data_IF_116568180849
#
_entry.id   IF_116568180849
#
_cell.length_a   1.000
_cell.length_b   1.000
_cell.length_c   1.000
_cell.angle_alpha   90.00
_cell.angle_beta   90.00
_cell.angle_gamma   90.00
#
_symmetry.space_group_name_H-M   'P 1'
#
loop_
_entity.id
_entity.type
_entity.pdbx_description
1 polymer ?
#
# COMPACT_ATOMS: atom_id res chain seq x y z
N UNK A 1 -1.40 6.26 20.69
CA UNK A 1 -1.90 7.50 20.13
C UNK A 1 -3.70 7.07 20.01
N UNK A 2 -4.83 8.21 20.38
CA UNK A 2 -6.08 7.38 19.82
C UNK A 2 -6.68 7.83 19.03
N UNK A 3 -5.95 8.21 18.10
CA UNK A 3 -6.84 8.62 16.61
C UNK A 3 -6.17 7.78 15.85
N UNK A 4 -6.61 7.54 14.81
CA UNK A 4 -6.22 6.72 13.71
C UNK A 4 -5.30 7.58 12.79
N UNK A 5 -4.30 7.20 12.53
CA UNK A 5 -3.03 8.31 11.69
C UNK A 5 -3.37 8.28 10.43
N UNK A 6 -3.55 7.50 9.97
CA UNK A 6 -4.37 7.36 8.41
C UNK A 6 -5.69 8.62 8.32
N UNK A 7 -5.80 9.30 9.53
CA UNK A 7 -7.18 10.59 9.41
C UNK A 7 -6.58 11.60 9.56
N UNK A 8 -5.31 11.40 10.03
CA UNK A 8 -4.30 13.03 10.40
C UNK A 8 -4.49 13.71 9.30
N UNK A 9 -4.38 15.31 9.45
CA UNK A 9 -4.70 16.31 8.40
C UNK A 9 -3.27 16.29 7.55
N UNK A 10 -2.69 16.08 6.57
CA UNK A 10 -1.52 17.00 5.45
C UNK A 10 -1.80 17.72 4.60
N UNK A 11 -1.75 19.27 4.49
CA UNK A 11 -2.28 19.88 3.70
C UNK A 11 -3.38 19.87 3.58
N UNK A 12 -4.95 19.95 3.98
CA UNK A 12 -6.01 20.07 4.08
C UNK A 12 -6.54 18.57 4.02
N UNK A 13 -5.54 17.79 3.21
CA UNK A 13 -6.11 15.89 2.98
C UNK A 13 -5.97 15.15 4.00
N UNK A 14 -6.38 14.18 4.55
CA UNK A 14 -6.32 13.12 5.21
C UNK A 14 -5.07 11.91 4.81
N UNK A 15 -3.98 11.53 5.32
CA UNK A 15 -2.84 10.59 4.97
C UNK A 15 -3.11 10.03 3.73
N UNK A 16 -4.10 8.83 4.10
CA UNK A 16 -4.87 7.66 3.52
C UNK A 16 -5.13 8.53 1.76
N UNK A 17 -5.50 9.68 1.52
CA UNK A 17 -6.24 10.33 0.46
C UNK A 17 -5.12 10.30 -0.63
N UNK A 18 -3.45 10.76 0.01
CA UNK A 18 -2.34 10.61 -1.03
C UNK A 18 -2.55 9.28 -1.27
N UNK A 19 -2.19 7.99 -0.82
CA UNK A 19 -2.19 7.13 -1.32
C UNK A 19 -3.42 6.55 -1.98
N UNK A 20 -3.96 6.45 -1.63
CA UNK A 20 -5.71 6.29 -2.43
C UNK A 20 -5.48 7.22 -4.14
N UNK A 21 -5.15 8.44 -3.93
CA UNK A 21 -5.03 9.21 -5.19
C UNK A 21 -3.92 8.70 -6.35
N UNK A 22 -2.90 8.31 -5.80
CA UNK A 22 -2.30 7.72 -6.62
C UNK A 22 -2.56 6.04 -7.40
N UNK A 23 -3.29 5.45 -6.01
CA UNK A 23 -3.27 3.63 -6.76
C UNK A 23 -4.97 4.14 -8.12
N UNK A 24 -5.59 5.24 -7.76
CA UNK A 24 -6.57 5.53 -8.04
C UNK A 24 -6.16 5.69 -9.97
N UNK A 25 -5.30 5.83 -10.19
CA UNK A 25 -4.53 6.71 -11.26
C UNK A 25 -3.93 5.54 -11.96
N UNK A 26 -3.53 4.38 -10.62
CA UNK A 26 -2.52 3.13 -11.65
C UNK A 26 -3.65 2.41 -12.50
N UNK A 27 -3.60 1.56 -13.21
CA UNK A 27 -4.26 0.51 -14.06
C UNK A 27 -4.44 -0.92 -13.78
N UNK A 28 -5.17 -0.81 -12.90
CA UNK A 28 -5.79 -1.93 -12.21
C UNK A 28 -6.98 -2.60 -12.62
N UNK A 29 -7.24 -3.65 -12.97
CA UNK A 29 -8.22 -4.56 -13.10
C UNK A 29 -9.43 -4.28 -12.38
N UNK A 30 -8.89 -4.48 -10.78
CA UNK A 30 -10.06 -4.21 -9.56
C UNK A 30 -9.00 -3.17 -8.00
N UNK A 31 -9.66 -2.36 -7.57
CA UNK A 31 -9.50 -1.57 -6.68
C UNK A 31 -10.14 -1.62 -5.76
N UNK A 32 -9.68 -2.33 -4.17
CA UNK A 32 -10.30 -2.09 -3.19
C UNK A 32 -9.52 -2.32 -2.03
N UNK A 33 -10.18 -1.60 -0.62
CA UNK A 33 -9.95 -1.11 0.15
C UNK A 33 -10.71 -2.09 1.39
N UNK A 34 -10.07 -2.74 2.13
CA UNK A 34 -10.76 -3.05 3.85
C UNK A 34 -10.11 -2.42 4.51
N UNK A 35 -11.31 -1.77 5.18
CA UNK A 35 -11.46 -0.72 6.30
C UNK A 35 -12.40 -1.08 7.32
N UNK A 36 -12.25 -1.07 8.61
CA UNK A 36 -13.31 -0.35 9.90
C UNK A 36 -13.86 0.62 9.84
N UNK A 37 -13.39 1.83 9.64
CA UNK A 37 -13.37 2.95 9.59
C UNK A 37 -14.71 3.96 8.60
N UNK A 38 -15.53 4.18 8.81
CA UNK A 38 -16.85 4.87 8.02
C UNK A 38 -16.19 5.98 7.06
N UNK A 39 -15.05 6.74 8.01
CA UNK A 39 -14.84 7.99 6.88
C UNK A 39 -13.34 7.18 5.72
N UNK A 40 -13.16 6.46 6.08
CA UNK A 40 -12.16 5.80 4.73
C UNK A 40 -12.84 5.15 3.77
N UNK A 41 -14.21 4.57 4.19
CA UNK A 41 -14.89 4.03 3.53
C UNK A 41 -15.74 5.34 2.70
N UNK A 42 -16.06 6.37 3.01
CA UNK A 42 -16.27 7.74 2.27
C UNK A 42 -15.69 7.58 1.41
N UNK A 43 -14.04 7.76 1.35
CA UNK A 43 -13.05 8.09 1.14
C UNK A 43 -12.94 7.37 -0.26
N UNK A 44 -12.72 6.19 0.47
CA UNK A 44 -12.64 5.08 -1.10
C UNK A 44 -13.59 5.27 -1.91
N UNK A 45 -14.86 4.80 -1.49
CA UNK A 45 -16.05 5.09 -2.52
C UNK A 45 -16.11 6.50 -3.44
N UNK A 46 -15.63 7.84 -3.01
CA UNK A 46 -15.85 8.66 -3.74
C UNK A 46 -14.68 8.68 -4.93
N UNK A 47 -13.67 7.90 -4.83
CA UNK A 47 -12.79 7.31 -5.62
C UNK A 47 -12.60 6.42 -6.25
N UNK A 48 -13.98 5.63 -6.46
CA UNK A 48 -14.52 4.34 -7.51
C UNK A 48 -13.56 3.12 -6.76
N UNK A 49 -13.12 2.94 -5.58
CA UNK A 49 -12.68 2.06 -4.94
C UNK A 49 -13.73 0.83 -4.37
N UNK A 50 -13.75 -0.32 -4.58
CA UNK A 50 -14.79 -1.51 -4.04
C UNK A 50 -14.41 -1.15 -2.59
N UNK A 51 -15.64 -1.25 -1.35
CA UNK A 51 -15.00 -1.39 -0.19
C UNK A 51 -15.35 -2.20 0.60
N UNK A 52 -15.02 -3.12 1.45
CA UNK A 52 -15.38 -4.10 2.30
C UNK A 52 -14.67 -3.65 4.00
N UNK A 53 -15.82 -3.75 4.47
CA UNK A 53 -15.91 -3.44 5.52
C UNK A 53 -15.17 -4.95 6.26
N UNK A 54 -14.41 -4.63 7.26
CA UNK A 54 -13.86 -5.52 8.34
C UNK A 54 -14.58 -5.42 9.68
N UNK A 55 -15.73 -6.42 10.04
CA UNK A 55 -15.95 -6.19 11.66
C UNK A 55 -15.01 -7.00 12.45
N UNK A 56 -13.92 -7.64 12.14
CA UNK A 56 -13.25 -8.41 13.12
C UNK A 56 -11.76 -7.62 12.97
N UNK A 57 -11.15 -6.40 13.10
CA UNK A 57 -10.15 -5.98 13.11
C UNK A 57 -9.00 -6.46 14.14
N UNK A 58 -9.70 -7.23 15.15
CA UNK A 58 -9.19 -7.55 16.27
C UNK A 58 -8.36 -8.94 15.89
N UNK A 59 -8.77 -9.58 14.68
CA UNK A 59 -7.81 -10.81 14.11
C UNK A 59 -6.83 -10.50 13.71
N UNK A 60 -6.42 -9.21 13.41
CA UNK A 60 -4.84 -9.07 13.31
C UNK A 60 -5.34 -8.84 11.89
N UNK A 61 -4.08 -8.01 11.00
CA UNK A 61 -3.95 -7.84 9.91
C UNK A 61 -4.34 -8.94 8.68
N UNK A 62 -4.13 -10.29 9.24
CA UNK A 62 -4.34 -11.63 8.40
C UNK A 62 -5.77 -11.71 8.01
N UNK A 63 -6.84 -10.64 8.54
CA UNK A 63 -8.16 -10.64 8.21
C UNK A 63 -8.45 -9.93 7.07
N UNK A 64 -7.78 -8.77 7.20
CA UNK A 64 -8.05 -7.47 6.12
C UNK A 64 -7.68 -7.80 4.52
N UNK A 65 -6.38 -8.65 4.71
CA UNK A 65 -5.97 -9.23 3.63
C UNK A 65 -6.72 -10.54 2.80
N UNK A 66 -7.31 -11.34 3.66
CA UNK A 66 -8.11 -12.50 3.72
C UNK A 66 -9.56 -11.46 2.69
N UNK A 67 -10.12 -10.50 3.42
CA UNK A 67 -11.47 -10.06 2.89
C UNK A 67 -10.57 -9.43 1.40
N UNK A 68 -9.46 -9.12 1.50
CA UNK A 68 -9.62 -8.16 -0.13
C UNK A 68 -9.78 -9.45 -0.90
N UNK A 69 -8.71 -10.26 -0.31
CA UNK A 69 -8.67 -11.60 -2.05
C UNK A 69 -9.82 -12.63 -1.78
N UNK A 70 -10.40 -11.84 -1.01
CA UNK A 70 -11.97 -13.12 -1.19
C UNK A 70 -13.13 -12.22 -1.80
N UNK A 71 -13.26 -10.67 -2.03
CA UNK A 71 -13.61 -10.09 -2.67
C UNK A 71 -13.25 -9.17 -3.75
N UNK A 72 -11.89 -9.29 -3.98
CA UNK A 72 -11.33 -9.05 -5.39
C UNK A 72 -11.55 -9.79 -6.37
N UNK A 73 -11.47 -9.35 -7.71
CA UNK A 73 -11.84 -9.85 -8.93
C UNK A 73 -10.32 -10.91 -9.42
N UNK A 74 -10.78 -12.04 -9.77
CA UNK A 74 -9.95 -12.99 -10.12
C UNK A 74 -8.54 -12.45 -11.26
N UNK A 75 -7.45 -12.15 -10.92
CA UNK A 75 -6.57 -11.69 -11.63
C UNK A 75 -5.14 -12.33 -11.59
N UNK A 76 -3.87 -11.87 -12.58
CA UNK A 76 -2.55 -12.56 -12.65
C UNK A 76 -2.20 -12.89 -11.30
N UNK A 77 -2.08 -11.86 -10.49
CA UNK A 77 -1.49 -11.44 -9.27
C UNK A 77 -2.40 -10.34 -8.24
N UNK A 78 -2.01 -10.28 -7.12
CA UNK A 78 -2.64 -9.21 -5.95
C UNK A 78 -2.00 -8.46 -5.46
N UNK A 79 -1.34 -7.07 -6.10
CA UNK A 79 -0.68 -5.84 -5.04
C UNK A 79 -1.45 -5.53 -3.87
N UNK A 80 -0.77 -5.58 -2.80
CA UNK A 80 -0.95 -4.93 -1.48
C UNK A 80 -0.56 -4.20 -1.30
N UNK A 81 -1.08 -2.76 -1.25
CA UNK A 81 -0.56 -1.81 -0.65
C UNK A 81 -1.21 -1.52 0.97
N UNK A 82 0.09 -0.55 1.71
CA UNK A 82 -0.12 0.11 3.48
C UNK A 82 -0.81 1.58 3.32
N UNK A 83 -1.98 1.89 4.13
CA UNK A 83 -2.66 3.42 3.84
C UNK A 83 -1.61 4.57 4.32
N UNK A 84 -0.72 4.10 4.96
CA UNK A 84 0.23 5.15 5.37
C UNK A 84 1.53 5.67 4.70
N UNK A 85 1.60 5.39 3.73
CA UNK A 85 2.46 5.67 2.02
C UNK A 85 2.46 7.65 1.83
N UNK A 86 2.37 8.19 2.25
CA UNK A 86 1.95 9.44 1.84
C UNK A 86 2.59 9.73 0.15
N UNK A 87 4.11 9.33 0.38
CA UNK A 87 4.94 10.02 -0.55
C UNK A 87 4.99 8.76 -1.85
N UNK A 88 3.78 8.03 -1.72
CA UNK A 88 4.07 6.67 -2.87
C UNK A 88 4.03 7.59 -4.23
N UNK A 89 4.98 6.81 -5.22
CA UNK A 89 4.75 7.76 -6.19
C UNK A 89 4.12 6.64 -7.80
N UNK A 90 3.31 6.95 -8.53
CA UNK A 90 3.00 6.54 -9.98
C UNK A 90 3.91 5.41 -10.66
N UNK A 91 4.87 6.09 -10.88
CA UNK A 91 6.11 5.24 -11.66
C UNK A 91 6.45 4.66 -11.04
N UNK A 92 7.17 4.20 -9.81
CA UNK A 92 7.16 3.53 -9.15
C UNK A 92 6.63 1.97 -9.04
N UNK A 93 5.17 2.40 -8.91
CA UNK A 93 3.93 1.80 -8.96
C UNK A 93 4.04 1.08 -10.74
N UNK A 94 3.64 1.58 -11.37
CA UNK A 94 4.16 1.32 -13.08
C UNK A 94 5.35 -0.08 -13.50
N UNK A 95 6.24 0.86 -13.01
CA UNK A 95 7.58 -0.42 -12.99
C UNK A 95 7.42 -1.55 -12.14
N UNK A 96 7.08 -1.51 -10.75
CA UNK A 96 7.06 -3.08 -10.53
C UNK A 96 5.96 -3.58 -11.10
N UNK A 97 4.99 -2.99 -11.20
CA UNK A 97 3.95 -3.94 -12.79
C UNK A 97 4.26 -4.32 -13.83
N UNK A 98 5.13 -3.80 -14.49
CA UNK A 98 6.25 -3.66 -15.48
C UNK A 98 7.21 -4.93 -15.25
N UNK A 99 7.33 -5.28 -14.43
CA UNK A 99 8.31 -6.22 -14.05
C UNK A 99 7.67 -7.63 -13.62
N UNK A 100 6.24 -7.34 -12.91
CA UNK A 100 5.17 -8.62 -12.85
C UNK A 100 4.98 -9.29 -13.63
N UNK A 101 4.92 -8.35 -14.89
CA UNK A 101 3.74 -8.60 -16.49
C UNK A 101 5.10 -9.39 -17.20
N UNK A 102 6.58 -9.31 -17.18
CA UNK A 102 7.54 -10.10 -17.91
C UNK A 102 7.17 -11.58 -17.55
N UNK A 103 7.24 -11.69 -16.14
CA UNK A 103 7.38 -12.96 -15.22
C UNK A 103 6.00 -12.94 -14.37
N UNK A 104 5.13 -13.31 -14.41
CA UNK A 104 3.95 -13.86 -12.74
C UNK A 104 4.49 -14.52 -12.35
N UNK A 105 5.44 -15.46 -12.18
CA UNK A 105 5.71 -16.51 -11.12
C UNK A 105 6.45 -15.78 -10.17
N UNK A 106 6.88 -14.43 -10.22
CA UNK A 106 7.54 -14.30 -9.16
C UNK A 106 6.86 -12.84 -8.45
N UNK A 107 7.18 -13.07 -7.06
CA UNK A 107 6.88 -12.13 -6.18
C UNK A 107 7.53 -10.86 -6.06
N UNK A 108 7.20 -9.64 -6.45
CA UNK A 108 7.77 -8.69 -7.13
C UNK A 108 7.82 -7.21 -5.61
N UNK A 109 8.91 -7.08 -4.93
CA UNK A 109 9.22 -5.93 -4.11
C UNK A 109 10.13 -5.35 -4.39
N UNK A 110 9.21 -4.09 -3.95
CA UNK A 110 10.01 -2.98 -4.21
C UNK A 110 11.23 -2.55 -3.34
N UNK A 111 12.60 -2.18 -3.43
CA UNK A 111 13.94 -1.61 -2.67
C UNK A 111 14.42 -0.32 -2.63
N UNK A 112 15.17 0.45 -1.89
CA UNK A 112 15.43 1.69 -2.36
C UNK A 112 17.20 1.26 -1.40
N UNK A 113 17.85 1.25 -1.72
CA UNK A 113 19.55 0.40 -0.87
C UNK A 113 19.34 -0.66 -0.55
N UNK A 114 19.64 -0.91 0.82
CA UNK A 114 19.26 -2.53 1.62
C UNK A 114 17.89 -2.09 2.26
N UNK A 115 16.68 -1.52 2.25
CA UNK A 115 15.09 -1.45 3.02
C UNK A 115 14.09 -1.87 1.47
N UNK A 116 13.94 -2.41 2.33
CA UNK A 116 12.05 -2.99 1.37
C UNK A 116 11.30 -2.90 1.99
N UNK A 117 9.85 -3.00 1.07
CA UNK A 117 8.72 -2.19 1.82
C UNK A 117 7.60 -2.73 1.17
N UNK A 118 6.47 -2.01 1.23
CA UNK A 118 5.44 -2.11 0.21
C UNK A 118 5.57 -1.24 -1.24
N UNK A 119 4.65 -0.63 -1.77
CA UNK A 119 3.55 -2.13 -2.48
C UNK A 119 4.10 -3.82 -2.60
N UNK A 120 4.02 -4.65 -2.40
CA UNK A 120 4.01 -5.91 -2.76
C UNK A 120 3.49 -6.94 -3.63
N UNK A 121 3.64 -7.20 -4.59
CA UNK A 121 3.12 -7.86 -5.95
C UNK A 121 3.48 -9.29 -5.36
N UNK A 122 1.92 -10.23 -4.96
CA UNK A 122 2.33 -11.91 -5.05
C UNK A 122 1.31 -12.39 -6.86
N UNK A 123 1.46 -13.44 -6.69
CA UNK A 123 1.71 -14.00 -7.74
C UNK A 123 0.28 -14.83 -7.62
N UNK A 124 -0.86 -14.89 -8.30
CA UNK A 124 -1.87 -15.56 -8.36
C UNK A 124 -1.55 -17.18 -7.24
N UNK A 125 -0.70 -17.83 -7.40
CA UNK A 125 -0.48 -19.27 -7.23
C UNK A 125 -0.38 -19.09 -5.79
N UNK A 126 -0.20 -17.85 -5.04
CA UNK A 126 0.00 -17.89 -3.58
C UNK A 126 -1.26 -17.36 -3.13
N UNK A 127 -2.49 -17.40 -3.56
CA UNK A 127 -3.98 -17.06 -3.21
C UNK A 127 -4.24 -17.56 -1.96
N UNK A 128 -3.87 -19.21 -2.22
CA UNK A 128 -4.37 -20.02 -1.04
C UNK A 128 -3.25 -19.74 0.47
N UNK A 129 -2.07 -19.61 0.40
CA UNK A 129 -1.38 -19.13 1.24
C UNK A 129 -1.45 -17.78 2.06
N UNK A 130 -2.00 -16.91 0.97
CA UNK A 130 -2.88 -15.84 1.68
C UNK A 130 -3.67 -15.89 2.66
N UNK A 131 -4.89 -16.84 1.86
CA UNK A 131 -6.05 -17.12 2.30
C UNK A 131 -5.69 -17.59 4.05
N UNK A 132 -4.56 -18.53 3.85
CA UNK A 132 -4.28 -19.42 5.34
C UNK A 132 -3.73 -18.13 6.24
N UNK A 133 -2.99 -16.75 5.80
CA UNK A 133 -2.86 -16.60 7.01
C UNK A 133 -3.30 -16.27 8.05
N UNK A 134 -2.95 -15.72 9.18
CA UNK A 134 -3.32 -15.50 10.63
C UNK A 134 -2.83 -14.49 11.69
N UNK A 135 -3.35 -14.00 12.57
CA UNK A 135 -3.04 -13.20 13.34
C UNK A 135 -2.40 -12.33 12.52
N UNK A 136 -1.33 -11.59 13.04
CA UNK A 136 -0.74 -10.07 12.72
C UNK A 136 0.62 -10.69 11.54
N UNK A 137 0.13 -11.92 11.10
CA UNK A 137 1.06 -12.48 9.80
C UNK A 137 0.32 -12.09 8.57
N UNK A 138 1.50 -10.69 7.80
CA UNK A 138 1.52 -10.23 6.61
C UNK A 138 2.26 -11.64 5.81
N UNK A 139 2.21 -10.55 4.44
CA UNK A 139 2.82 -11.47 3.19
C UNK A 139 4.24 -12.02 3.35
N UNK A 140 5.00 -11.08 4.77
CA UNK A 140 6.01 -11.60 4.75
C UNK A 140 6.58 -12.80 4.98
N UNK A 141 5.78 -13.88 5.63
CA UNK A 141 5.58 -15.12 5.93
C UNK A 141 5.80 -16.34 4.24
N UNK A 142 4.62 -15.57 3.37
CA UNK A 142 4.56 -16.22 2.47
C UNK A 142 6.48 -16.25 1.16
N UNK A 143 6.69 -14.77 1.99
CA UNK A 143 8.16 -13.84 0.86
C UNK A 143 9.29 -15.21 1.23
N UNK A 144 9.48 -15.49 2.73
CA UNK A 144 10.53 -16.14 3.63
C UNK A 144 10.62 -17.16 2.77
N UNK A 145 9.89 -17.96 2.07
CA UNK A 145 9.49 -19.79 1.95
C UNK A 145 9.55 -19.69 0.20
N UNK A 146 9.07 -18.65 -0.03
CA UNK A 146 9.86 -18.55 -1.96
C UNK A 146 11.00 -18.41 -2.18
N UNK A 147 11.19 -18.90 -3.49
CA UNK A 147 12.44 -19.07 -4.22
C UNK A 147 12.34 -18.30 -5.10
N UNK A 148 11.05 -17.25 -5.56
CA UNK A 148 11.14 -16.62 -6.52
C UNK A 148 10.44 -15.56 -6.45
N UNK A 149 11.05 -14.44 -6.41
CA UNK A 149 11.62 -12.84 -5.79
C UNK A 149 12.38 -12.08 -6.79
N UNK A 150 11.44 -11.30 -7.09
CA UNK A 150 12.62 -10.04 -8.26
C UNK A 150 12.29 -8.77 -7.18
N UNK A 151 13.56 -8.00 -6.83
CA UNK A 151 13.75 -6.87 -6.47
C UNK A 151 13.42 -5.70 -7.30
N UNK A 152 13.21 -4.58 -7.55
CA UNK A 152 12.74 -3.80 -8.18
C UNK A 152 13.16 -2.07 -7.59
N UNK A 153 14.02 -1.77 -7.80
CA UNK A 153 14.76 -0.34 -7.63
C UNK A 153 13.46 1.02 -7.58
N UNK A 154 13.07 2.06 -6.33
CA UNK A 154 12.24 2.28 -6.49
C UNK A 154 12.72 3.75 -5.49
N UNK A 155 12.40 5.16 -5.92
CA UNK A 155 12.46 6.12 -5.11
C UNK A 155 12.64 5.77 -3.20
N UNK A 156 13.35 6.47 -2.72
CA UNK A 156 13.03 6.34 -1.35
C UNK A 156 11.43 6.63 -0.30
N UNK A 157 11.29 7.80 -1.44
CA UNK A 157 9.67 8.30 -0.81
C UNK A 157 8.84 7.14 -1.13
N UNK A 158 8.82 6.59 -1.90
CA UNK A 158 7.69 5.34 -1.81
C UNK A 158 7.25 3.96 -1.29
N UNK A 159 8.78 4.14 -0.70
CA UNK A 159 8.58 3.18 0.85
C UNK A 159 8.98 4.32 1.84
N UNK A 160 8.86 5.56 1.74
CA UNK A 160 8.26 6.19 3.40
C UNK A 160 6.91 5.45 3.80
N UNK A 161 6.68 5.05 5.23
CA UNK A 161 5.72 5.08 5.75
C UNK A 161 6.06 6.07 6.94
N UNK A 162 4.34 6.50 7.73
CA UNK A 162 4.42 6.91 9.00
C UNK A 162 3.86 6.11 10.01
N UNK A 163 4.81 5.81 10.44
CA UNK A 163 4.61 5.15 12.03
C UNK A 163 4.10 5.70 13.34
N UNK A 164 5.29 6.85 13.64
CA UNK A 164 5.15 7.45 14.54
C UNK A 164 4.89 9.20 14.31
N UNK A 165 4.60 9.83 15.39
CA UNK A 165 4.77 11.51 15.49
C UNK A 165 5.73 12.05 14.55
N UNK A 166 7.15 11.42 14.78
CA UNK A 166 8.62 11.68 14.00
C UNK A 166 8.65 11.56 12.59
N UNK A 167 7.96 10.65 12.14
CA UNK A 167 7.63 10.07 10.84
C UNK A 167 6.62 11.48 10.09
N UNK A 168 5.79 11.65 10.45
CA UNK A 168 4.75 12.68 10.51
C UNK A 168 5.53 14.01 10.49
N UNK A 169 6.15 14.57 11.59
CA UNK A 169 6.99 15.89 11.93
C UNK A 169 8.30 15.81 10.37
N UNK A 170 8.95 14.38 9.91
CA UNK A 170 9.68 14.67 8.57
C UNK A 170 8.83 14.88 7.88
N UNK A 171 7.62 14.32 7.45
CA UNK A 171 6.58 14.59 5.97
C UNK A 171 6.46 16.07 6.31
N UNK A 172 5.93 16.73 7.64
CA UNK A 172 5.74 18.38 7.36
C UNK A 172 6.93 19.16 7.09
N UNK A 173 8.49 18.38 7.50
CA UNK A 173 9.88 19.48 6.98
C UNK A 173 10.26 19.16 5.67
N UNK A 174 9.82 18.45 4.87
CA UNK A 174 10.15 17.87 3.59
C UNK A 174 9.26 18.74 2.71
N UNK A 175 8.20 19.46 2.90
CA UNK A 175 7.54 20.02 2.14
C UNK A 175 8.20 21.58 2.13
N UNK A 176 8.41 22.37 3.82
CA UNK A 176 9.00 23.54 3.82
C UNK A 176 10.36 23.64 2.87
N UNK A 177 10.88 22.80 2.72
CA UNK A 177 12.41 22.46 1.86
C UNK A 177 12.25 22.65 0.33
N UNK A 178 10.86 22.38 -0.13
CA UNK A 178 10.39 22.04 -1.47
C UNK A 178 9.93 23.50 -2.01
N UNK A 179 9.30 24.17 -0.87
CA UNK A 179 8.53 25.48 -1.10
C UNK A 179 9.67 26.62 -1.34
N UNK A 180 10.30 26.72 0.09
CA UNK A 180 11.67 27.06 -0.26
C UNK A 180 12.67 27.10 -1.99
N UNK A 181 13.02 26.31 -2.21
CA UNK A 181 13.40 26.12 -3.46
C UNK A 181 12.64 26.61 -4.94
N UNK A 182 10.82 26.38 -4.87
CA UNK A 182 10.67 26.91 -5.98
C UNK A 182 10.16 28.25 -5.94
N UNK A 183 9.89 28.82 -4.71
CA UNK A 183 9.58 30.41 -4.32
C UNK A 183 11.23 31.47 -4.26
N UNK A 184 11.70 30.83 -4.72
CA UNK A 184 13.37 31.58 -4.57
C UNK A 184 13.70 31.46 -6.57
N UNK A 185 13.13 31.33 -7.04
CA UNK A 185 13.09 31.60 -8.45
C UNK A 185 12.24 32.39 -9.26
#
# INVERSE_FOLDING_TARGET
MGENKLLMKYNNKFLIEYTLDVISKCNFKDKLIVTQYEKIKEIGENLDFKVVKNKYPNRGISESIKLGIKNCEESKGYMFFVGDQPLLDKKDIEKLIDVFNEDTSFIVIPKYKSCFGNPVIYPKKYKEDILNLEGDKGGKSIIKSSDKIKYVDVCENTLFDIDNIDDFNNLLKRETVYEKWHNSS
#
